data_IF_149749230879
#
_entry.id   IF_149749230879
#
_cell.length_a   1.000
_cell.length_b   1.000
_cell.length_c   1.000
_cell.angle_alpha   90.00
_cell.angle_beta   90.00
_cell.angle_gamma   90.00
#
_symmetry.space_group_name_H-M   'P 1'
#
loop_
_entity.id
_entity.type
_entity.pdbx_description
1 polymer ?
#
# COMPACT_ATOMS: atom_id res chain seq x y z
N UNK A 1 -13.67 10.25 -16.10
CA UNK A 1 -14.37 10.27 -15.25
C UNK A 1 -14.79 8.79 -15.15
N UNK A 2 -15.51 8.18 -15.83
CA UNK A 2 -15.86 6.70 -16.45
C UNK A 2 -14.67 5.71 -15.56
N UNK A 3 -13.95 5.96 -15.88
CA UNK A 3 -12.60 4.90 -15.34
C UNK A 3 -12.67 5.18 -13.95
N UNK A 4 -12.88 6.27 -13.53
CA UNK A 4 -13.21 5.96 -11.70
C UNK A 4 -13.70 5.43 -11.48
N UNK A 5 -15.00 4.95 -11.66
CA UNK A 5 -15.87 4.17 -10.90
C UNK A 5 -15.76 3.07 -10.75
N UNK A 6 -15.22 2.38 -11.58
CA UNK A 6 -14.10 0.87 -11.26
C UNK A 6 -13.21 1.40 -10.23
N UNK A 7 -13.37 2.24 -9.95
CA UNK A 7 -11.70 2.57 -9.17
C UNK A 7 -11.86 2.26 -7.75
N UNK A 8 -11.43 1.77 -7.01
CA UNK A 8 -10.91 1.43 -5.20
C UNK A 8 -10.40 1.85 -4.49
N UNK A 9 -10.18 2.76 -3.50
CA UNK A 9 -8.80 2.77 -3.01
C UNK A 9 -8.99 2.81 -1.53
N UNK A 10 -7.98 2.14 -1.07
CA UNK A 10 -7.43 2.70 0.49
C UNK A 10 -6.38 3.37 0.50
N UNK A 11 -6.28 4.08 2.09
CA UNK A 11 -5.15 4.87 2.10
C UNK A 11 -4.72 4.83 3.63
N UNK A 12 -3.58 4.49 3.88
CA UNK A 12 -2.74 4.44 4.98
C UNK A 12 -1.77 5.79 5.28
N UNK A 13 -2.28 6.45 6.52
CA UNK A 13 -1.51 7.98 6.76
C UNK A 13 -0.36 7.83 7.52
N UNK A 14 0.42 8.09 7.71
CA UNK A 14 1.63 8.33 8.83
C UNK A 14 2.60 7.31 9.12
N UNK A 15 2.65 6.22 8.35
CA UNK A 15 3.28 4.81 8.36
C UNK A 15 4.47 5.30 8.79
N UNK A 16 4.91 4.73 10.30
CA UNK A 16 5.80 4.90 11.13
C UNK A 16 7.26 4.15 10.28
N UNK A 17 7.33 3.69 9.08
CA UNK A 17 8.87 3.35 7.98
C UNK A 17 8.96 4.71 7.24
N UNK A 18 10.04 4.33 6.49
CA UNK A 18 10.54 4.76 6.10
C UNK A 18 10.31 5.07 4.38
N UNK A 19 10.23 5.88 3.79
CA UNK A 19 9.24 5.68 2.30
C UNK A 19 10.31 4.78 1.48
N UNK A 20 11.30 4.70 1.52
CA UNK A 20 12.30 3.71 0.86
C UNK A 20 11.60 2.41 0.90
N UNK A 21 11.79 2.30 2.37
CA UNK A 21 11.58 0.60 2.09
C UNK A 21 9.87 0.35 1.87
N UNK A 22 8.70 0.70 2.20
CA UNK A 22 7.71 1.01 2.11
C UNK A 22 7.91 0.66 0.41
N UNK A 23 8.30 1.68 -0.30
CA UNK A 23 8.62 1.48 -1.68
C UNK A 23 8.77 0.10 -2.32
N UNK A 24 9.57 -0.26 -2.00
CA UNK A 24 10.19 -1.97 -1.76
C UNK A 24 9.15 -2.69 -1.86
N UNK A 25 7.91 -2.73 -0.83
CA UNK A 25 7.18 -3.74 -0.75
C UNK A 25 6.11 -2.95 -2.18
N UNK A 26 5.87 -1.96 -1.97
CA UNK A 26 4.67 -1.51 -3.26
C UNK A 26 5.14 -1.86 -4.56
N UNK A 27 6.29 -1.83 -4.86
CA UNK A 27 6.99 -2.41 -6.49
C UNK A 27 6.66 -3.36 -6.27
N UNK A 28 6.88 -4.42 -5.00
CA UNK A 28 6.51 -6.07 -5.24
C UNK A 28 4.83 -6.31 -6.01
N UNK A 29 4.33 -5.52 -5.53
CA UNK A 29 2.71 -6.08 -5.96
C UNK A 29 2.61 -4.68 -6.93
N UNK A 30 2.69 -4.05 -7.34
CA UNK A 30 2.05 -3.11 -8.33
C UNK A 30 1.80 -4.05 -9.78
N UNK A 31 0.49 -4.00 -10.22
CA UNK A 31 0.35 -4.30 -10.88
C UNK A 31 -0.44 -5.90 -11.00
N UNK A 32 -0.54 -6.17 -9.94
CA UNK A 32 -0.52 -7.88 -9.65
C UNK A 32 -2.11 -7.92 -9.20
N UNK A 33 -2.31 -9.12 -9.54
CA UNK A 33 -3.97 -9.40 -8.86
C UNK A 33 -4.26 -9.83 -7.59
N UNK A 34 -4.98 -9.25 -6.78
CA UNK A 34 -5.21 -8.50 -5.58
C UNK A 34 -4.67 -10.25 -4.72
N UNK A 35 -5.52 -11.45 -4.98
CA UNK A 35 -5.02 -12.44 -4.21
C UNK A 35 -3.64 -13.16 -4.07
N UNK A 36 -2.81 -12.53 -5.47
CA UNK A 36 -1.80 -13.18 -5.51
C UNK A 36 -0.69 -12.36 -4.42
N UNK A 37 -1.45 -10.63 -4.49
CA UNK A 37 -0.76 -9.96 -4.07
C UNK A 37 -0.56 -9.87 -2.56
N UNK A 38 -1.77 -10.49 -1.89
CA UNK A 38 -1.48 -10.81 -0.81
C UNK A 38 -1.03 -12.55 -0.40
N UNK A 39 -0.75 -12.94 -1.31
CA UNK A 39 0.08 -14.18 -0.98
C UNK A 39 1.90 -13.66 -0.64
N UNK A 40 1.73 -12.82 -1.45
CA UNK A 40 3.48 -12.34 -1.66
C UNK A 40 4.12 -11.78 -0.13
N UNK A 41 2.50 -10.53 0.19
CA UNK A 41 2.84 -9.94 1.31
C UNK A 41 2.77 -10.46 2.71
N UNK A 42 1.85 -11.80 2.57
CA UNK A 42 1.75 -12.68 3.65
C UNK A 42 3.31 -13.23 4.03
N UNK A 43 3.70 -13.50 3.14
CA UNK A 43 5.16 -14.62 3.08
C UNK A 43 6.63 -13.62 2.90
N UNK A 44 6.30 -12.11 2.95
CA UNK A 44 7.33 -11.24 3.15
C UNK A 44 8.03 -11.38 4.05
N UNK A 45 9.19 -11.34 4.54
CA UNK A 45 9.42 -11.00 5.44
C UNK A 45 10.02 -8.89 6.32
N UNK A 46 9.51 -8.41 5.35
CA UNK A 46 9.57 -7.11 5.30
C UNK A 46 8.21 -6.60 6.64
N UNK A 47 8.63 -6.10 7.62
CA UNK A 47 7.83 -5.46 8.44
C UNK A 47 6.65 -4.29 7.67
N UNK A 48 7.01 -3.84 6.79
CA UNK A 48 5.98 -3.02 5.54
C UNK A 48 5.13 -3.99 5.15
N UNK A 49 5.33 -5.12 5.05
CA UNK A 49 4.31 -5.65 3.92
C UNK A 49 3.04 -6.48 4.71
N UNK A 50 3.14 -6.28 6.24
CA UNK A 50 2.13 -6.79 7.00
C UNK A 50 1.29 -5.09 7.03
N UNK A 51 1.52 -4.28 6.65
CA UNK A 51 1.07 -3.07 6.65
C UNK A 51 0.01 -3.02 5.34
N UNK A 52 0.45 -3.63 4.51
CA UNK A 52 0.39 -2.76 3.18
C UNK A 52 -0.49 -3.73 3.18
N UNK A 53 -0.51 -5.49 3.21
CA UNK A 53 -1.53 -6.20 3.27
C UNK A 53 -2.29 -5.88 4.18
N UNK A 54 -2.58 -5.18 4.97
CA UNK A 54 -3.76 -4.83 5.84
C UNK A 54 -4.76 -3.79 4.84
N UNK A 55 -4.00 -2.94 4.26
CA UNK A 55 -4.30 -1.40 3.55
C UNK A 55 -5.18 -2.38 1.65
N UNK A 56 -4.34 -3.75 1.23
CA UNK A 56 -5.32 -3.88 0.32
C UNK A 56 -5.92 -4.25 0.89
N UNK A 57 -6.06 -5.39 2.09
CA UNK A 57 -7.91 -6.30 2.36
C UNK A 57 -8.66 -5.32 2.15
N UNK A 58 -8.42 -3.69 3.11
CA UNK A 58 -9.18 -2.72 3.25
C UNK A 58 -10.05 -2.15 1.75
N UNK A 59 -8.94 -2.41 1.08
CA UNK A 59 -9.19 -1.75 -0.57
C UNK A 59 -10.08 -2.87 -1.07
N UNK A 60 -9.92 -4.26 -1.03
CA UNK A 60 -10.74 -5.29 -1.50
C UNK A 60 -12.14 -5.12 -0.69
N UNK A 61 -12.10 -5.21 0.42
CA UNK A 61 -13.45 -4.61 1.25
C UNK A 61 -14.57 -3.65 0.64
N UNK A 62 -13.69 -2.66 0.32
CA UNK A 62 -14.28 -1.42 -0.23
C UNK A 62 -15.19 -1.33 -1.53
N UNK A 63 -14.24 -2.84 -2.38
CA UNK A 63 -14.46 -2.97 -3.56
C UNK A 63 -16.07 -4.08 -3.25
N UNK A 64 -15.61 -4.62 -1.89
CA UNK A 64 -17.05 -5.88 -1.93
C UNK A 64 -18.40 -5.34 -1.58
N UNK A 65 -18.02 -4.06 -0.95
CA UNK A 65 -18.96 -3.31 -0.06
C UNK A 65 -19.86 -2.93 -1.51
N UNK A 66 -19.33 -1.75 -2.22
CA UNK A 66 -19.99 -1.43 -3.61
C UNK A 66 -20.59 -2.27 -4.10
N UNK A 67 -19.86 -3.13 -4.61
CA UNK A 67 -20.66 -3.73 -5.18
C UNK A 67 -21.33 -5.11 -5.01
N UNK A 68 -21.71 -5.28 -3.41
CA UNK A 68 -22.31 -6.07 -2.83
C UNK A 68 -22.30 -7.78 -3.47
N UNK A 69 -20.64 -7.89 -3.36
CA UNK A 69 -20.79 -9.50 -3.68
C UNK A 69 -19.01 -9.57 -2.98
N UNK A 70 -19.08 -10.63 -3.17
CA UNK A 70 -17.28 -10.86 -3.13
C UNK A 70 -16.36 -11.20 -4.07
N UNK A 71 -15.13 -10.31 -4.12
CA UNK A 71 -14.11 -10.35 -5.06
C UNK A 71 -13.75 -12.03 -5.54
N UNK A 72 -13.76 -12.33 -6.47
CA UNK A 72 -13.12 -13.87 -7.16
C UNK A 72 -12.08 -13.35 -7.76
N UNK A 73 -10.86 -14.78 -7.90
CA UNK A 73 -9.78 -14.87 -7.97
C UNK A 73 -9.73 -14.34 -9.54
N UNK A 74 -8.69 -13.24 -9.75
CA UNK A 74 -8.88 -12.93 -11.17
C UNK A 74 -9.16 -11.85 -11.38
N UNK A 75 -10.45 -11.34 -10.80
CA UNK A 75 -10.96 -10.31 -11.11
C UNK A 75 -10.47 -8.76 -10.87
N UNK A 76 -9.84 -8.90 -10.04
CA UNK A 76 -9.43 -7.30 -9.38
C UNK A 76 -7.79 -7.05 -9.55
N UNK A 77 -7.14 -6.72 -9.82
CA UNK A 77 -6.11 -6.01 -9.41
C UNK A 77 -5.07 -5.11 -9.14
N UNK A 78 -4.56 -4.33 -8.39
CA UNK A 78 -3.76 -3.57 -8.11
C UNK A 78 -3.20 -2.83 -9.52
N UNK A 79 -3.78 -1.36 -9.05
CA UNK A 79 -4.03 -0.70 -10.60
C UNK A 79 -2.85 0.02 -10.10
N UNK A 80 -2.95 0.68 -8.93
CA UNK A 80 -1.60 1.80 -8.52
C UNK A 80 -1.47 2.00 -7.39
N UNK A 81 -0.42 1.60 -7.12
CA UNK A 81 0.30 1.92 -5.31
C UNK A 81 1.00 2.86 -5.46
N UNK A 82 0.97 4.04 -4.46
CA UNK A 82 1.41 4.73 -4.53
C UNK A 82 2.80 5.39 -2.92
N UNK A 83 3.86 5.67 -2.92
CA UNK A 83 4.10 6.09 -1.49
C UNK A 83 4.40 7.62 -1.34
N UNK A 84 3.90 7.99 -0.49
CA UNK A 84 4.40 9.52 -0.67
C UNK A 84 5.08 10.24 1.18
N UNK A 85 6.23 10.97 0.80
CA UNK A 85 7.00 11.30 2.28
C UNK A 85 5.41 12.05 2.82
N UNK A 86 5.75 11.42 4.35
CA UNK A 86 4.84 12.39 5.34
C UNK A 86 5.90 13.49 5.73
N UNK A 87 5.14 13.94 7.05
CA UNK A 87 6.44 14.44 7.81
C UNK A 87 7.33 13.80 8.71
N UNK A 88 8.53 14.55 8.94
CA UNK A 88 9.52 14.01 9.41
C UNK A 88 9.78 14.53 11.07
N UNK A 89 9.38 13.72 11.62
CA UNK A 89 10.07 13.98 13.11
C UNK A 89 11.59 14.08 13.04
N UNK A 90 12.13 15.17 13.90
CA UNK A 90 13.30 15.16 14.80
C UNK A 90 13.64 15.17 15.85
N UNK A 91 14.08 14.33 16.10
CA UNK A 91 14.54 13.53 17.71
C UNK A 91 16.21 13.62 18.16
N UNK A 92 16.33 13.94 19.67
CA UNK A 92 17.50 14.10 19.46
C UNK A 92 17.70 12.53 20.71
N UNK A 93 19.44 12.21 20.24
CA UNK A 93 19.40 11.30 21.18
C UNK A 93 21.06 11.76 22.32
N UNK A 94 20.58 11.12 23.20
CA UNK A 94 22.26 11.53 24.18
C UNK A 94 23.31 10.74 23.26
N UNK A 95 24.15 11.66 23.53
CA UNK A 95 25.44 10.81 23.00
C UNK A 95 26.94 10.93 23.71
N UNK A 96 27.69 10.41 23.89
CA UNK A 96 28.56 10.37 24.74
C UNK A 96 28.93 11.43 25.32
N UNK A 97 29.73 11.97 26.25
CA UNK A 97 29.85 13.28 26.51
C UNK A 97 29.60 14.97 26.42
N UNK A 98 28.15 14.24 26.61
CA UNK A 98 26.87 15.31 26.99
C UNK A 98 26.49 15.70 25.33
N UNK A 99 27.17 15.54 24.29
CA UNK A 99 26.52 15.64 22.62
C UNK A 99 25.29 15.25 22.34
N UNK A 100 24.22 15.77 21.81
CA UNK A 100 23.06 14.91 21.32
C UNK A 100 23.52 14.59 19.68
N UNK A 101 22.50 13.62 19.34
CA UNK A 101 22.76 13.26 17.57
C UNK A 101 20.98 13.41 17.84
N UNK A 102 21.15 13.94 16.51
CA UNK A 102 19.77 14.09 15.72
C UNK A 102 19.50 12.93 14.97
N UNK A 103 18.64 12.65 15.03
CA UNK A 103 17.33 11.47 14.89
C UNK A 103 16.39 11.96 13.81
N UNK A 104 16.34 11.38 12.75
CA UNK A 104 15.21 11.57 11.74
C UNK A 104 14.34 10.48 11.84
N UNK A 105 12.57 10.88 12.76
CA UNK A 105 11.60 10.11 12.41
C UNK A 105 10.99 10.11 11.21
N UNK A 106 11.06 9.14 9.83
CA UNK A 106 10.48 9.86 8.83
C UNK A 106 9.04 8.47 8.15
N UNK A 107 8.18 9.05 7.83
CA UNK A 107 7.06 8.02 7.98
C UNK A 107 6.53 8.65 6.43
N UNK A 108 5.52 8.00 5.85
CA UNK A 108 5.12 7.83 4.79
C UNK A 108 3.45 7.78 4.84
N UNK A 109 3.13 8.62 3.39
CA UNK A 109 1.68 7.74 3.01
C UNK A 109 1.68 7.14 2.16
N UNK A 110 0.79 5.68 2.39
CA UNK A 110 0.25 4.73 1.14
C UNK A 110 -0.68 4.72 0.64
N UNK A 111 -1.08 4.92 -0.69
CA UNK A 111 -2.35 4.87 -1.48
C UNK A 111 -2.23 3.87 -1.81
N UNK A 112 -3.14 3.04 -2.13
CA UNK A 112 -3.38 1.50 -2.85
C UNK A 112 -4.91 2.07 -3.82
N UNK A 113 -4.68 1.66 -5.14
CA UNK A 113 -6.34 1.43 -5.90
C UNK A 113 -6.11 0.11 -6.51
N UNK A 114 -7.38 -0.14 -6.40
CA UNK A 114 -7.61 -1.74 -7.18
C UNK A 114 -8.87 -1.11 -8.26
N UNK A 115 -8.81 -2.05 -9.30
CA UNK A 115 -9.80 -2.38 -10.32
C UNK A 115 -9.92 -3.41 -10.62
N UNK A 116 -11.38 -3.70 -11.04
CA UNK A 116 -11.60 -4.60 -12.01
C UNK A 116 -10.82 -4.69 -12.94
N UNK A 117 -10.32 -6.14 -13.57
CA UNK A 117 -9.72 -6.30 -14.58
C UNK A 117 -10.76 -6.75 -15.80
N UNK A 118 -11.44 -6.41 -15.82
CA UNK A 118 -12.71 -7.07 -16.84
C UNK A 118 -12.34 -6.42 -18.14
N UNK A 119 -13.04 -5.80 -18.70
CA UNK A 119 -13.62 -5.70 -19.91
C UNK A 119 -11.83 -5.54 -20.85
N UNK A 120 -11.25 -4.44 -20.61
CA UNK A 120 -9.95 -4.02 -20.75
C UNK A 120 -9.31 -5.10 -21.62
N UNK A 121 -8.82 -6.08 -20.88
CA UNK A 121 -8.24 -6.98 -21.46
C UNK A 121 -8.73 -8.23 -22.49
N UNK A 122 -10.12 -8.03 -22.47
CA UNK A 122 -10.51 -8.92 -23.58
C UNK A 122 -10.56 -8.28 -24.85
N UNK A 123 -10.81 -6.76 -24.66
CA UNK A 123 -10.77 -5.96 -25.93
C UNK A 123 -9.45 -6.35 -26.74
N UNK A 124 -8.48 -6.83 -26.67
CA UNK A 124 -7.04 -6.69 -26.87
C UNK A 124 -6.70 -7.88 -27.77
#
# INVERSE_FOLDING_TARGET
QMCIRDRYFAKLNNVPTSPRKMRLVADMIRGMEVFRALGVLKFSNKEAAARVEKLLRSAIANWEQKNERKAEAGELCVSSISVDCATTLKRMRPAPQGRGYRIRKRSNHVTLFVDSKSTNDNQN
#
